data_IF_315642757418
#
_entry.id   IF_315642757418
#
_cell.length_a   1.000
_cell.length_b   1.000
_cell.length_c   1.000
_cell.angle_alpha   90.00
_cell.angle_beta   90.00
_cell.angle_gamma   90.00
#
_symmetry.space_group_name_H-M   'P 1'
#
loop_
_entity.id
_entity.type
_entity.pdbx_description
1 polymer ?
#
# COMPACT_ATOMS: atom_id res chain seq x y z
N UNK A 1 -2.93 -7.93 -12.65
CA UNK A 1 -4.10 -7.03 -13.13
C UNK A 1 -5.06 -6.43 -11.58
N UNK A 2 -4.35 -5.09 -10.93
CA UNK A 2 -4.86 -4.62 -9.83
C UNK A 2 -6.43 -3.98 -10.11
N UNK A 3 -7.11 -4.48 -9.56
CA UNK A 3 -8.83 -4.38 -9.65
C UNK A 3 -8.93 -3.86 -7.85
N UNK A 4 -9.05 -2.03 -7.81
CA UNK A 4 -9.27 -1.10 -7.31
C UNK A 4 -10.52 -1.03 -7.18
N UNK A 5 -11.04 -1.43 -5.75
CA UNK A 5 -12.74 -1.58 -5.31
C UNK A 5 -13.22 0.38 -5.08
N UNK A 6 -13.81 -0.38 -5.30
CA UNK A 6 -15.38 1.08 -5.04
C UNK A 6 -15.64 2.06 -4.19
N UNK A 7 -14.08 1.85 -3.43
CA UNK A 7 -13.35 3.46 -2.17
C UNK A 7 -12.45 4.09 -2.57
N UNK A 8 -11.57 3.54 -3.96
CA UNK A 8 -10.54 4.31 -3.97
C UNK A 8 -9.95 5.79 -4.39
N UNK A 9 -11.89 5.63 -5.34
CA UNK A 9 -12.16 7.78 -5.53
C UNK A 9 -11.88 8.37 -4.32
N UNK A 10 -12.39 8.18 -3.04
CA UNK A 10 -12.22 9.26 -1.97
C UNK A 10 -11.19 9.77 -1.70
N UNK A 11 -10.18 8.91 -1.89
CA UNK A 11 -8.91 8.89 -0.78
C UNK A 11 -8.11 9.91 -1.36
N UNK A 12 -7.98 9.35 -3.01
CA UNK A 12 -6.55 9.66 -4.04
C UNK A 12 -7.40 10.40 -4.94
N UNK A 13 -8.70 11.12 -5.80
CA UNK A 13 -9.00 10.90 -6.67
C UNK A 13 -8.61 10.50 -7.91
N UNK A 14 -8.10 9.73 -7.88
CA UNK A 14 -7.66 8.69 -9.37
C UNK A 14 -8.87 7.69 -9.67
N UNK A 15 -8.66 7.63 -10.93
CA UNK A 15 -9.85 6.47 -11.59
C UNK A 15 -9.11 5.59 -12.12
N UNK A 16 -9.62 4.23 -11.85
CA UNK A 16 -9.12 3.50 -12.38
C UNK A 16 -8.02 3.19 -13.54
N UNK A 17 -8.25 3.92 -14.29
CA UNK A 17 -7.47 3.56 -15.95
C UNK A 17 -6.32 4.60 -15.34
N UNK A 18 -5.75 5.23 -14.16
CA UNK A 18 -4.44 5.82 -13.76
C UNK A 18 -3.27 5.57 -13.42
N UNK A 19 -4.12 4.52 -12.60
CA UNK A 19 -3.20 3.36 -12.04
C UNK A 19 -2.39 2.02 -12.30
N UNK A 20 -3.02 1.48 -13.53
CA UNK A 20 -2.17 0.12 -13.87
C UNK A 20 -1.24 -0.01 -14.56
N UNK A 21 -0.58 -0.66 -14.12
CA UNK A 21 0.67 -0.68 -14.16
C UNK A 21 2.17 0.10 -13.75
N UNK A 22 1.65 0.92 -12.58
CA UNK A 22 2.61 1.99 -11.77
C UNK A 22 2.89 1.32 -10.57
N UNK A 23 4.23 1.41 -9.95
CA UNK A 23 3.67 1.18 -8.35
C UNK A 23 2.92 1.66 -7.28
N UNK A 24 2.42 1.14 -6.77
CA UNK A 24 1.14 1.76 -5.97
C UNK A 24 1.85 2.81 -5.01
N UNK A 25 3.34 2.36 -4.52
CA UNK A 25 3.80 3.62 -3.67
C UNK A 25 4.16 4.68 -4.31
N UNK A 26 4.62 4.68 -5.47
CA UNK A 26 4.69 5.69 -6.32
C UNK A 26 3.70 6.76 -6.79
N UNK A 27 2.12 6.49 -6.78
CA UNK A 27 1.17 6.87 -7.31
C UNK A 27 0.41 7.56 -6.32
N UNK A 28 0.66 6.70 -5.36
CA UNK A 28 -0.30 7.21 -3.38
C UNK A 28 0.41 7.56 -2.61
N UNK A 29 2.10 7.73 -3.02
CA UNK A 29 3.21 8.52 -1.91
C UNK A 29 3.08 7.76 -0.56
N UNK A 30 2.82 7.14 -0.45
CA UNK A 30 2.11 6.05 0.70
C UNK A 30 3.63 6.29 1.68
N UNK A 31 3.22 6.75 2.81
CA UNK A 31 4.41 7.25 4.24
C UNK A 31 3.94 6.58 5.36
N UNK A 32 4.26 4.80 5.41
CA UNK A 32 3.81 4.37 6.44
C UNK A 32 3.83 4.91 7.92
N UNK A 33 2.71 5.06 8.87
CA UNK A 33 3.17 5.40 10.18
C UNK A 33 3.49 4.06 11.06
N UNK A 34 2.64 2.96 10.66
CA UNK A 34 3.13 1.47 11.64
C UNK A 34 4.22 1.24 10.30
N UNK A 35 5.00 0.67 10.90
CA UNK A 35 5.61 -0.68 10.44
C UNK A 35 5.80 -1.93 10.17
N UNK A 36 6.24 -2.26 8.89
CA UNK A 36 6.57 -3.99 8.66
C UNK A 36 7.11 -4.85 9.99
N UNK A 37 7.05 -5.84 9.89
CA UNK A 37 7.50 -6.73 11.09
C UNK A 37 8.43 -7.56 10.16
N UNK A 38 8.98 -6.84 9.13
CA UNK A 38 10.02 -8.06 8.19
C UNK A 38 11.57 -7.69 8.29
N UNK A 39 12.07 -6.76 8.88
CA UNK A 39 13.50 -6.50 9.27
C UNK A 39 14.40 -5.98 8.34
N UNK A 40 15.50 -6.28 8.33
CA UNK A 40 16.55 -5.87 6.90
C UNK A 40 16.33 -6.62 6.06
N UNK A 41 15.98 -8.31 5.61
CA UNK A 41 16.27 -8.96 4.40
C UNK A 41 14.96 -8.78 4.15
N UNK A 42 13.97 -8.10 5.16
CA UNK A 42 12.33 -7.90 3.98
C UNK A 42 12.57 -5.97 3.68
N UNK A 43 13.50 -5.01 3.62
CA UNK A 43 13.79 -3.90 3.17
C UNK A 43 13.90 -4.28 1.96
N UNK A 44 13.27 -4.18 0.93
CA UNK A 44 13.76 -4.10 -0.84
C UNK A 44 13.71 -3.06 -1.25
N UNK A 45 13.64 -1.51 -0.59
CA UNK A 45 13.95 -0.41 -1.15
C UNK A 45 15.26 0.30 -0.72
N UNK A 46 15.68 -0.32 0.64
CA UNK A 46 16.83 0.04 1.01
C UNK A 46 16.68 1.19 2.02
N UNK A 47 15.35 1.60 2.32
CA UNK A 47 15.45 2.79 3.42
C UNK A 47 15.79 2.75 4.76
N UNK A 48 16.10 1.27 4.98
CA UNK A 48 16.50 0.78 6.52
C UNK A 48 15.38 1.09 7.16
N UNK A 49 14.09 0.69 6.63
CA UNK A 49 13.13 0.34 7.68
C UNK A 49 11.87 -0.18 6.35
N UNK A 50 11.43 -1.82 7.36
CA UNK A 50 10.75 -2.38 6.73
C UNK A 50 9.12 -1.67 6.34
N UNK A 51 8.81 -2.00 5.24
CA UNK A 51 7.27 -1.54 5.43
C UNK A 51 6.08 -2.94 5.04
N UNK A 52 5.25 -2.47 5.64
CA UNK A 52 3.97 -3.97 5.24
C UNK A 52 3.63 -3.65 4.25
N UNK A 53 3.76 -3.49 2.97
CA UNK A 53 4.08 -4.51 2.36
C UNK A 53 4.85 -5.17 1.77
N UNK A 54 6.15 -4.92 2.07
CA UNK A 54 7.79 -5.47 1.97
C UNK A 54 7.43 -6.71 2.51
N UNK A 55 6.95 -6.56 4.03
CA UNK A 55 7.05 -7.92 5.14
C UNK A 55 6.00 -8.72 4.38
N UNK A 56 4.57 -7.89 3.58
CA UNK A 56 3.76 -9.11 3.28
C UNK A 56 4.48 -10.09 1.99
N UNK A 57 4.84 -9.43 1.19
CA UNK A 57 5.84 -9.78 -0.40
C UNK A 57 6.74 -10.53 0.23
N UNK A 58 7.20 -10.70 1.38
CA UNK A 58 8.77 -11.18 1.56
C UNK A 58 8.22 -13.01 2.29
N UNK A 59 7.56 -12.65 3.33
CA UNK A 59 6.49 -13.58 4.62
C UNK A 59 5.57 -13.96 3.55
N UNK A 60 5.24 -13.84 2.36
CA UNK A 60 3.59 -14.08 2.32
C UNK A 60 2.66 -14.24 3.15
N UNK A 61 2.75 -13.32 3.87
CA UNK A 61 1.88 -13.20 5.47
C UNK A 61 0.72 -11.53 5.02
N UNK A 62 -0.27 -12.20 5.46
CA UNK A 62 -0.94 -10.33 5.19
C UNK A 62 -0.17 -9.21 6.83
N UNK A 63 -0.93 -7.83 6.33
CA UNK A 63 -0.15 -6.76 7.29
C UNK A 63 -1.92 -6.27 7.24
N UNK A 64 -2.34 -6.50 8.43
CA UNK A 64 -3.66 -5.92 8.77
C UNK A 64 -3.80 -4.41 9.42
N UNK A 65 -4.61 -3.56 9.57
CA UNK A 65 -4.67 -2.01 10.31
C UNK A 65 -3.90 -1.32 10.80
N UNK A 66 -2.80 -1.29 9.46
CA UNK A 66 -1.64 -0.47 9.52
C UNK A 66 -2.00 0.72 9.11
N UNK A 67 -1.44 1.46 9.82
CA UNK A 67 -1.97 3.22 9.23
C UNK A 67 -0.95 3.53 8.40
N UNK A 68 -1.12 4.54 7.86
CA UNK A 68 -0.73 5.06 6.40
C UNK A 68 -0.90 6.20 6.33
N UNK A 69 -0.31 7.40 6.03
CA UNK A 69 -0.53 8.85 5.52
C UNK A 69 -0.46 8.77 3.70
N UNK A 70 -1.47 8.68 2.78
CA UNK A 70 -1.73 8.79 1.29
C UNK A 70 -1.42 10.44 1.19
N UNK A 71 -0.67 10.44 0.19
CA UNK A 71 -0.58 11.80 -0.15
C UNK A 71 -0.68 11.60 -1.87
N UNK A 72 -2.28 11.64 -2.10
CA UNK A 72 -2.60 11.61 -3.62
C UNK A 72 -2.22 13.42 -4.38
N UNK A 73 -1.58 12.81 -5.40
CA UNK A 73 -1.28 13.91 -6.28
C UNK A 73 -2.41 15.07 -6.08
N UNK A 74 -1.54 16.40 -5.70
CA UNK A 74 -2.75 17.80 -5.76
C UNK A 74 -3.55 17.36 -3.88
N UNK A 75 -3.71 16.54 -3.43
CA UNK A 75 -4.47 16.75 -2.26
C UNK A 75 -3.54 16.82 -0.92
N UNK A 76 -4.25 17.13 0.48
CA UNK A 76 -3.75 16.93 1.80
C UNK A 76 -3.40 16.03 2.14
N UNK A 77 -2.47 15.74 2.79
CA UNK A 77 -2.20 14.41 3.47
C UNK A 77 -3.62 13.90 4.19
N UNK A 78 -3.45 12.72 3.70
CA UNK A 78 -4.60 11.97 4.18
C UNK A 78 -4.46 10.52 5.14
N UNK A 79 -4.86 10.40 6.83
CA UNK A 79 -4.62 9.55 7.24
C UNK A 79 -5.45 8.70 6.84
N UNK A 80 -5.09 6.88 6.69
CA UNK A 80 -5.86 5.96 6.56
C UNK A 80 -5.25 4.35 7.30
N UNK A 81 -6.22 3.69 7.79
CA UNK A 81 -5.58 2.18 7.83
C UNK A 81 -5.48 1.58 6.60
N UNK A 82 -4.78 0.52 6.49
CA UNK A 82 -4.11 0.23 5.83
C UNK A 82 -4.44 -1.77 5.91
N UNK A 83 -4.97 -2.49 4.69
CA UNK A 83 -4.72 -4.13 5.25
C UNK A 83 -4.28 -4.22 3.59
N UNK A 84 -3.22 -5.13 3.54
CA UNK A 84 -2.06 -5.59 2.93
C UNK A 84 -2.56 -7.09 2.96
N UNK A 85 -2.59 -7.84 1.88
CA UNK A 85 -2.96 -8.83 1.35
C UNK A 85 -1.76 -9.57 0.14
N UNK A 86 -0.88 -10.04 -0.04
CA UNK A 86 -0.26 -10.78 -0.93
C UNK A 86 -1.48 -11.71 -1.87
N UNK A 87 -1.17 -11.38 -2.89
CA UNK A 87 -1.32 -12.58 -3.84
C UNK A 87 -0.79 -13.45 -4.08
N UNK A 88 -1.24 -14.67 -4.26
CA UNK A 88 -0.48 -15.94 -4.32
C UNK A 88 -0.07 -16.48 -5.55
N UNK A 89 -0.43 -15.89 -6.92
CA UNK A 89 -0.26 -15.85 -8.06
C UNK A 89 0.91 -16.01 -8.49
N UNK A 90 1.49 -16.15 -9.24
CA UNK A 90 2.75 -16.27 -10.30
C UNK A 90 3.64 -14.87 -10.28
N UNK A 91 2.31 -14.12 -10.56
CA UNK A 91 2.92 -12.58 -11.19
C UNK A 91 2.96 -11.80 -9.09
N UNK A 92 2.90 -12.24 -8.38
CA UNK A 92 4.05 -11.77 -6.82
C UNK A 92 2.76 -10.44 -6.85
N UNK A 93 1.53 -10.27 -7.29
CA UNK A 93 1.10 -8.82 -6.95
C UNK A 93 0.38 -8.51 -5.19
N UNK A 94 -0.34 -7.93 -5.33
CA UNK A 94 -0.76 -7.59 -3.73
C UNK A 94 -2.04 -6.67 -4.04
N UNK A 95 -3.36 -7.39 -3.02
CA UNK A 95 -4.44 -6.01 -2.23
C UNK A 95 -4.03 -5.30 -1.72
N UNK A 96 -4.43 -3.78 -1.35
CA UNK A 96 -4.58 -2.99 -0.57
C UNK A 96 -5.38 -2.33 -0.56
N UNK A 97 -6.17 -2.26 0.61
CA UNK A 97 -7.10 -1.69 1.07
C UNK A 97 -7.29 -0.47 1.83
N UNK A 98 -7.52 0.19 1.75
CA UNK A 98 -7.55 1.72 2.36
C UNK A 98 -8.63 1.95 2.99
N UNK A 99 -8.91 2.41 4.62
CA UNK A 99 -10.16 3.02 4.73
C UNK A 99 -9.70 4.45 5.93
N UNK A 100 -10.38 5.69 5.28
CA UNK A 100 -10.29 6.75 5.74
C UNK A 100 -10.04 6.79 7.71
N UNK A 101 -9.13 7.16 7.86
CA UNK A 101 -9.13 7.62 9.71
C UNK A 101 -9.59 9.02 9.84
N UNK A 102 -11.06 9.00 9.91
CA UNK A 102 -11.68 10.31 10.16
C UNK A 102 -11.76 10.94 11.40
#
# INVERSE_FOLDING_TARGET
>A
MIDAGKGSYELTGLRDEDVIGRPVREVLGLEWIDQGDGGESADTDGDGVTDPIETSLEWGVRSLGKRVSVNAEGDLPARAVADVFPAYDDDGGLLLVLTPEG
#
